data_IF_339542870967
#
_entry.id   IF_339542870967
#
_cell.length_a   1.000
_cell.length_b   1.000
_cell.length_c   1.000
_cell.angle_alpha   90.00
_cell.angle_beta   90.00
_cell.angle_gamma   90.00
#
_symmetry.space_group_name_H-M   'P 1'
#
loop_
_entity.id
_entity.type
_entity.pdbx_description
1 polymer ?
#
# COMPACT_ATOMS: atom_id res chain seq x y z
N UNK A 1 16.31 8.50 16.08
CA UNK A 1 17.33 6.78 16.39
C UNK A 1 17.84 6.59 15.17
N UNK A 2 19.00 6.48 14.57
CA UNK A 2 19.70 5.98 13.88
C UNK A 2 18.80 4.99 12.87
N UNK A 3 18.97 5.51 11.35
CA UNK A 3 18.49 4.20 10.69
C UNK A 3 19.16 3.00 10.57
N UNK A 4 20.49 2.55 10.94
CA UNK A 4 21.30 1.51 11.43
C UNK A 4 20.62 1.02 12.84
N UNK A 5 19.97 1.62 13.44
CA UNK A 5 19.65 0.98 15.12
C UNK A 5 17.98 0.33 14.47
N UNK A 6 17.56 1.36 13.86
CA UNK A 6 15.96 0.66 13.45
C UNK A 6 16.51 -0.41 12.51
N UNK A 7 17.07 -0.65 12.23
CA UNK A 7 17.75 -2.30 11.21
C UNK A 7 17.99 -2.99 12.02
N UNK A 8 18.84 -2.80 12.87
CA UNK A 8 18.93 -4.07 14.21
C UNK A 8 17.61 -4.34 15.16
N UNK A 9 17.06 -3.42 15.63
CA UNK A 9 15.90 -3.73 15.83
C UNK A 9 14.99 -4.37 14.91
N UNK A 10 14.46 -4.07 13.87
CA UNK A 10 13.86 -4.93 12.78
C UNK A 10 14.14 -6.42 12.86
N UNK A 11 15.32 -6.86 13.09
CA UNK A 11 15.92 -7.79 13.03
C UNK A 11 15.90 -8.66 14.41
N UNK A 12 15.59 -7.93 15.13
CA UNK A 12 15.41 -8.85 16.81
C UNK A 12 14.14 -8.99 16.48
N UNK A 13 13.26 -8.52 15.83
CA UNK A 13 11.45 -8.87 15.92
C UNK A 13 11.33 -10.27 15.34
N UNK A 14 10.12 -10.77 15.82
CA UNK A 14 9.20 -11.86 15.23
C UNK A 14 8.19 -11.73 14.49
N UNK A 15 8.26 -12.16 12.96
CA UNK A 15 6.97 -11.72 12.57
C UNK A 15 7.00 -12.97 12.00
N UNK A 16 5.01 -13.35 11.38
CA UNK A 16 4.84 -14.97 10.77
C UNK A 16 5.75 -15.02 9.50
N UNK A 17 5.95 -16.49 9.35
CA UNK A 17 6.71 -17.26 8.47
C UNK A 17 6.71 -16.31 6.73
N UNK A 18 5.63 -15.67 6.52
CA UNK A 18 4.82 -14.81 5.52
C UNK A 18 5.64 -13.82 5.37
N UNK A 19 6.16 -13.07 6.46
CA UNK A 19 7.30 -12.02 6.48
C UNK A 19 8.39 -11.73 6.12
N UNK A 20 8.70 -11.43 4.99
CA UNK A 20 10.24 -10.91 4.76
C UNK A 20 10.61 -9.87 5.58
N UNK A 21 12.16 -9.94 5.44
CA UNK A 21 12.85 -8.51 6.63
C UNK A 21 13.56 -8.21 5.33
N UNK A 22 13.89 -6.35 5.59
CA UNK A 22 14.31 -5.75 4.61
C UNK A 22 14.64 -4.15 5.40
N UNK A 23 15.63 -3.81 6.47
CA UNK A 23 15.92 -2.80 6.52
C UNK A 23 14.91 -2.50 7.59
N UNK A 24 13.94 -1.54 7.90
CA UNK A 24 13.30 -0.76 8.65
C UNK A 24 11.60 -1.76 8.39
N UNK A 25 11.64 -2.62 7.32
CA UNK A 25 10.23 -3.04 6.89
C UNK A 25 10.19 -4.34 6.88
N UNK A 26 9.08 -4.78 7.40
CA UNK A 26 8.88 -6.22 7.88
C UNK A 26 7.57 -6.35 6.73
N UNK A 27 7.73 -7.46 5.66
CA UNK A 27 6.60 -7.65 4.88
C UNK A 27 6.00 -8.51 4.17
N UNK A 28 4.93 -9.10 3.95
CA UNK A 28 4.81 -10.03 2.34
C UNK A 28 3.62 -8.83 1.07
N UNK A 29 3.49 -9.74 0.23
CA UNK A 29 2.92 -9.41 -1.02
C UNK A 29 1.80 -9.99 -0.99
N UNK A 30 0.23 -9.67 -1.42
CA UNK A 30 -0.52 -9.99 -2.27
C UNK A 30 -0.69 -10.25 -3.63
N UNK A 31 -0.44 -11.29 -4.27
CA UNK A 31 0.03 -10.60 -5.64
C UNK A 31 -1.65 -11.60 -6.49
N UNK A 32 -2.12 -10.97 -7.07
CA UNK A 32 -3.29 -11.08 -8.36
C UNK A 32 -2.27 -11.84 -9.30
N UNK A 33 -3.62 -12.86 -9.88
CA UNK A 33 -3.31 -13.51 -11.10
C UNK A 33 -2.77 -12.72 -12.48
N UNK A 34 -2.51 -11.24 -12.60
CA UNK A 34 -2.04 -10.60 -13.57
C UNK A 34 -0.93 -10.01 -13.35
N UNK A 35 -0.50 -10.58 -11.79
CA UNK A 35 1.16 -9.88 -11.33
C UNK A 35 0.87 -8.52 -10.71
N UNK A 36 -0.41 -7.89 -10.14
CA UNK A 36 -0.57 -6.51 -9.86
C UNK A 36 0.12 -7.02 -8.34
N UNK A 37 0.25 -6.28 -7.63
CA UNK A 37 0.89 -6.81 -5.92
C UNK A 37 0.16 -5.63 -4.76
N UNK A 38 -0.60 -5.88 -3.85
CA UNK A 38 -0.59 -5.05 -2.59
C UNK A 38 1.14 -5.38 -1.62
N UNK A 39 1.50 -4.48 -0.90
CA UNK A 39 2.51 -4.79 -0.45
C UNK A 39 1.72 -4.28 1.33
N UNK A 40 1.79 -5.92 2.24
CA UNK A 40 1.47 -5.24 3.06
C UNK A 40 2.28 -5.37 4.32
N UNK A 41 2.57 -4.46 5.53
CA UNK A 41 3.81 -4.50 6.37
C UNK A 41 3.79 -3.84 7.54
N UNK A 42 4.73 -3.79 8.40
CA UNK A 42 5.29 -3.19 9.66
C UNK A 42 6.66 -2.34 9.04
N UNK A 43 6.15 -1.19 9.28
CA UNK A 43 7.58 -0.45 9.12
C UNK A 43 8.05 0.79 10.27
N UNK A 44 9.28 0.54 10.79
CA UNK A 44 9.99 0.93 12.10
C UNK A 44 10.36 3.04 11.64
N UNK A 45 9.71 3.74 12.06
CA UNK A 45 10.36 5.14 11.49
C UNK A 45 10.85 5.80 13.00
N UNK A 46 11.58 6.75 12.49
CA UNK A 46 12.07 7.61 13.55
C UNK A 46 11.04 8.57 14.66
N UNK A 47 11.19 8.87 15.50
CA UNK A 47 10.69 9.69 16.39
C UNK A 47 11.28 10.65 16.25
N UNK A 48 10.67 12.48 16.48
CA UNK A 48 10.97 13.51 16.93
C UNK A 48 12.08 12.89 17.84
N UNK A 49 11.65 12.20 19.16
CA UNK A 49 12.52 11.99 20.25
C UNK A 49 13.81 10.71 19.78
N UNK A 50 15.07 11.25 19.56
CA UNK A 50 16.05 10.60 19.11
C UNK A 50 16.23 8.92 19.97
N UNK A 51 16.06 9.00 20.82
CA UNK A 51 15.61 7.17 21.51
C UNK A 51 14.56 6.94 21.55
N UNK A 52 13.38 6.98 20.84
CA UNK A 52 12.30 6.64 20.22
C UNK A 52 11.64 6.36 19.14
N UNK A 53 10.97 5.58 18.68
CA UNK A 53 10.68 5.25 17.69
C UNK A 53 8.72 4.61 17.00
N UNK A 54 8.41 4.86 16.15
CA UNK A 54 7.01 4.19 15.71
C UNK A 54 7.68 3.10 14.72
N UNK A 55 6.53 2.21 15.38
CA UNK A 55 5.84 1.31 14.36
C UNK A 55 4.46 1.40 13.71
N UNK A 56 4.53 1.69 11.82
CA UNK A 56 3.53 1.82 11.36
C UNK A 56 3.20 0.23 11.19
N UNK A 57 1.70 -0.24 11.05
CA UNK A 57 1.24 -1.18 9.85
C UNK A 57 0.70 -0.30 8.50
N UNK A 58 0.98 -1.04 7.52
CA UNK A 58 0.07 -0.79 6.36
C UNK A 58 -0.29 -1.66 5.61
N UNK A 59 -1.04 -1.38 4.32
CA UNK A 59 -1.16 -1.86 3.24
C UNK A 59 -1.37 -1.21 2.14
N UNK A 60 -0.42 -1.13 0.49
CA UNK A 60 -0.30 0.12 -0.12
C UNK A 60 -0.02 -0.95 -1.49
N UNK A 61 -1.12 -0.58 -2.28
CA UNK A 61 -1.39 -0.82 -3.51
C UNK A 61 0.09 -0.29 -4.31
N UNK A 62 0.90 -1.38 -4.76
CA UNK A 62 2.20 -0.99 -5.58
C UNK A 62 1.36 -0.83 -6.61
N UNK A 63 0.64 -0.87 -7.51
CA UNK A 63 0.06 -0.60 -8.71
C UNK A 63 -0.93 0.75 -8.91
N UNK A 64 -0.74 1.76 -7.96
CA UNK A 64 -0.52 3.01 -7.45
C UNK A 64 0.19 4.01 -7.77
N UNK A 65 1.06 5.16 -8.26
CA UNK A 65 1.68 5.44 -8.67
C UNK A 65 2.69 6.16 -7.18
N UNK A 66 3.31 5.72 -6.34
CA UNK A 66 3.82 6.50 -5.27
C UNK A 66 5.61 6.70 -5.13
N UNK A 67 6.14 7.48 -4.88
CA UNK A 67 7.64 7.22 -4.90
C UNK A 67 8.26 7.31 -3.55
N UNK A 68 7.07 7.09 -2.41
CA UNK A 68 7.37 6.61 -1.13
C UNK A 68 6.55 5.94 -0.61
N UNK A 69 6.77 5.01 0.57
CA UNK A 69 5.81 4.09 1.31
C UNK A 69 4.67 5.08 1.70
N UNK A 70 3.75 4.28 1.53
CA UNK A 70 2.28 5.29 1.99
C UNK A 70 1.49 4.60 3.38
N UNK A 71 1.82 5.16 4.18
CA UNK A 71 0.96 4.75 5.35
C UNK A 71 -0.40 5.07 5.44
N UNK A 72 -0.51 5.48 4.65
CA UNK A 72 -2.49 6.11 5.18
C UNK A 72 -3.48 5.06 5.39
N UNK A 73 -3.26 4.16 4.51
CA UNK A 73 -4.05 2.29 4.86
C UNK A 73 -3.06 1.80 5.67
N UNK A 74 -3.39 2.36 7.01
CA UNK A 74 -2.35 1.58 8.23
C UNK A 74 -2.94 2.43 9.49
N UNK A 75 -1.94 1.96 10.37
CA UNK A 75 -2.21 3.19 11.84
C UNK A 75 -0.89 2.57 12.64
N UNK A 76 -0.26 3.02 13.60
CA UNK A 76 0.40 2.99 14.29
C UNK A 76 0.44 1.35 15.50
N UNK A 77 0.96 0.66 15.70
CA UNK A 77 1.29 -0.10 16.63
C UNK A 77 1.85 0.22 18.08
N UNK A 78 0.57 0.47 18.64
CA UNK A 78 0.85 1.23 20.22
C UNK A 78 1.20 2.92 19.86
N UNK A 79 1.86 3.16 21.19
CA UNK A 79 2.63 4.94 20.98
C UNK A 79 4.27 4.95 20.24
N UNK A 80 4.74 5.07 21.44
CA UNK A 80 6.40 5.37 21.14
C UNK A 80 7.15 3.65 21.93
N UNK A 81 8.04 3.57 21.25
CA UNK A 81 8.80 2.80 21.54
C UNK A 81 10.33 2.52 21.90
N UNK A 82 11.01 2.21 22.63
CA UNK A 82 12.50 2.66 22.79
C UNK A 82 12.94 1.11 22.75
N UNK A 83 14.61 1.18 22.97
CA UNK A 83 15.23 -0.08 23.11
C UNK A 83 15.40 -1.25 24.17
N UNK A 84 13.95 -0.47 25.13
CA UNK A 84 14.10 -1.01 26.43
C UNK A 84 12.59 -1.91 26.66
N UNK A 85 11.49 -1.60 25.70
CA UNK A 85 10.47 -2.12 25.59
C UNK A 85 10.60 -2.67 24.43
N UNK A 86 11.15 -3.37 24.15
CA UNK A 86 11.44 -4.23 22.69
C UNK A 86 10.81 -5.68 22.81
N UNK A 87 10.85 -6.57 24.34
CA UNK A 87 9.81 -7.46 25.14
C UNK A 87 8.45 -7.12 24.58
N UNK A 88 7.97 -6.12 24.66
CA UNK A 88 6.45 -5.37 25.20
C UNK A 88 5.97 -4.92 23.72
N UNK A 89 6.77 -4.50 22.67
CA UNK A 89 6.26 -4.44 21.15
C UNK A 89 6.15 -5.78 20.75
N UNK A 90 7.31 -6.93 20.98
CA UNK A 90 6.74 -8.03 20.70
C UNK A 90 5.44 -9.33 20.88
N UNK A 91 5.23 -8.23 22.37
CA UNK A 91 3.72 -9.08 22.43
C UNK A 91 2.50 -8.41 22.16
N UNK A 92 2.99 -7.02 21.92
CA UNK A 92 1.52 -6.66 20.59
C UNK A 92 1.86 -6.65 19.75
N UNK A 93 2.69 -7.02 18.72
CA UNK A 93 3.14 -7.93 17.67
C UNK A 93 2.29 -9.30 17.62
N UNK A 94 2.76 -9.77 18.57
CA UNK A 94 2.17 -11.75 18.52
C UNK A 94 0.65 -11.14 18.40
N UNK A 95 0.26 -10.28 19.12
CA UNK A 95 -1.83 -9.84 19.44
C UNK A 95 -2.07 -9.37 18.01
N UNK A 96 -1.49 -8.92 17.00
CA UNK A 96 -1.68 -7.96 15.89
C UNK A 96 -2.17 -9.40 15.38
N UNK A 97 -3.66 -9.33 14.90
CA UNK A 97 -4.61 -9.71 14.00
C UNK A 97 -5.19 -8.93 12.56
N UNK A 98 -4.45 -7.77 12.43
CA UNK A 98 -5.07 -6.84 11.47
C UNK A 98 -5.21 -7.57 9.88
N UNK A 99 -3.94 -8.03 9.97
CA UNK A 99 -3.60 -8.92 8.50
C UNK A 99 -3.51 -10.25 8.29
N UNK A 100 -4.37 -10.94 9.05
CA UNK A 100 -5.02 -12.27 9.11
C UNK A 100 -6.14 -13.23 8.04
N UNK A 101 -6.52 -12.09 8.15
CA UNK A 101 -7.63 -12.20 6.78
C UNK A 101 -7.42 -11.90 5.60
N UNK A 102 -6.17 -10.76 5.02
CA UNK A 102 -5.60 -10.44 4.46
C UNK A 102 -4.55 -11.11 3.36
N UNK A 103 -5.34 -11.85 2.36
CA UNK A 103 -5.11 -13.56 1.96
C UNK A 103 -5.36 -13.35 0.45
N UNK A 104 -6.29 -12.58 -0.06
CA UNK A 104 -6.98 -12.00 -1.62
C UNK A 104 -7.16 -10.56 -1.92
N UNK A 105 -6.92 -9.94 -3.08
CA UNK A 105 -7.42 -8.94 -3.39
C UNK A 105 -8.83 -8.62 -3.01
N UNK A 106 -9.86 -9.67 -3.18
CA UNK A 106 -11.27 -9.75 -2.84
C UNK A 106 -11.38 -9.42 -1.10
N UNK A 107 -10.26 -9.86 -0.13
CA UNK A 107 -9.89 -9.78 1.34
C UNK A 107 -9.31 -7.94 1.51
N UNK A 108 -8.86 -7.56 0.52
CA UNK A 108 -8.00 -6.22 0.42
C UNK A 108 -8.62 -4.94 0.08
N UNK A 109 -10.22 -5.61 -0.78
CA UNK A 109 -11.33 -4.74 -1.16
C UNK A 109 -12.07 -4.71 0.32
N UNK A 110 -12.07 -5.91 1.13
CA UNK A 110 -12.78 -5.91 2.37
C UNK A 110 -12.40 -4.53 3.47
N UNK A 111 -11.02 -4.95 3.52
CA UNK A 111 -10.31 -4.35 4.80
C UNK A 111 -9.98 -3.03 3.93
N UNK A 112 -9.60 -2.48 2.50
CA UNK A 112 -9.68 -0.95 2.31
C UNK A 112 -11.45 -0.53 2.61
N UNK A 113 -12.24 -1.39 3.21
CA UNK A 113 -13.85 -0.65 3.38
C UNK A 113 -13.96 -0.13 4.59
N UNK A 114 -13.13 -1.39 5.38
CA UNK A 114 -13.62 -1.53 6.79
C UNK A 114 -12.40 -0.76 7.71
N UNK A 115 -10.96 -0.34 7.00
CA UNK A 115 -10.28 0.32 7.93
C UNK A 115 -9.87 1.70 7.65
N UNK A 116 -9.95 2.45 8.64
CA UNK A 116 -9.85 4.20 8.24
C UNK A 116 -8.70 4.09 7.11
N UNK A 117 -8.67 5.29 6.29
CA UNK A 117 -7.57 5.26 5.44
C UNK A 117 -7.15 7.17 6.10
N UNK A 118 -6.37 7.29 6.64
CA UNK A 118 -5.72 8.73 7.16
C UNK A 118 -5.00 9.56 5.86
N UNK A 119 -5.10 9.22 4.86
CA UNK A 119 -4.53 10.46 3.78
C UNK A 119 -5.50 10.95 2.54
N UNK A 120 -5.31 10.98 1.89
CA UNK A 120 -6.53 12.23 0.57
C UNK A 120 -7.18 10.63 0.34
N UNK A 121 -8.50 11.36 0.34
CA UNK A 121 -9.97 9.96 0.00
C UNK A 121 -9.42 9.98 -1.26
N UNK A 122 -8.74 10.51 -2.50
CA UNK A 122 -8.74 10.69 -3.76
C UNK A 122 -7.61 9.47 -3.66
N UNK A 123 -7.14 9.13 -2.84
CA UNK A 123 -5.89 8.38 -3.03
C UNK A 123 -6.67 7.21 -2.26
N UNK A 124 -7.68 6.56 -1.60
CA UNK A 124 -8.28 5.66 -1.39
C UNK A 124 -9.26 5.41 -2.39
N UNK A 125 -10.32 6.58 -3.40
CA UNK A 125 -11.00 5.93 -4.65
C UNK A 125 -10.12 5.70 -5.67
N UNK A 126 -8.53 5.75 -5.80
CA UNK A 126 -7.59 5.32 -7.16
C UNK A 126 -7.36 3.95 -6.51
N UNK A 127 -7.18 3.69 -5.14
CA UNK A 127 -7.18 2.39 -4.25
C UNK A 127 -8.34 1.44 -4.85
N UNK A 128 -9.56 1.48 -4.89
CA UNK A 128 -11.00 1.43 -4.95
C UNK A 128 -10.56 0.91 -6.55
N UNK A 129 -10.79 1.77 -7.24
CA UNK A 129 -10.40 1.87 -8.96
C UNK A 129 -10.18 0.82 -9.42
N UNK A 130 -8.64 0.68 -9.05
CA UNK A 130 -7.43 0.05 -9.55
C UNK A 130 -7.52 -1.34 -9.38
N UNK A 131 -8.05 -1.75 -7.75
CA UNK A 131 -8.32 -2.80 -7.44
C UNK A 131 -9.27 -3.66 -8.26
N UNK A 132 -10.65 -2.74 -8.60
CA UNK A 132 -11.87 -3.35 -9.35
C UNK A 132 -11.23 -3.26 -10.48
N UNK A 133 -10.80 -2.97 -11.16
CA UNK A 133 -10.38 -2.71 -12.80
C UNK A 133 -9.49 -4.21 -12.96
N UNK A 134 -8.72 -4.59 -11.98
CA UNK A 134 -7.64 -5.99 -11.67
C UNK A 134 -8.95 -6.86 -11.43
N UNK A 135 -9.60 -7.05 -10.77
CA UNK A 135 -10.90 -7.99 -10.31
C UNK A 135 -12.02 -8.36 -11.70
N UNK A 136 -11.76 -7.17 -12.54
CA UNK A 136 -13.00 -7.40 -13.78
C UNK A 136 -14.07 -6.81 -13.42
N UNK A 137 -14.39 -6.22 -12.09
CA UNK A 137 -15.61 -5.27 -11.90
C UNK A 137 -15.57 -4.02 -12.45
N UNK A 138 -15.49 -3.87 -13.68
CA UNK A 138 -15.46 -2.75 -14.65
C UNK A 138 -16.35 -1.65 -13.96
N UNK A 139 -17.70 -2.08 -14.19
CA UNK A 139 -18.64 -1.00 -13.37
C UNK A 139 -18.32 -0.51 -12.44
N UNK A 140 -17.61 -1.02 -11.48
CA UNK A 140 -17.18 -0.17 -10.12
C UNK A 140 -16.29 0.46 -10.40
N UNK A 141 -15.15 -0.08 -10.83
CA UNK A 141 -13.98 0.77 -11.54
C UNK A 141 -14.44 1.83 -12.14
N UNK A 142 -15.38 2.00 -13.17
CA UNK A 142 -15.87 3.60 -13.92
C UNK A 142 -16.16 3.99 -12.61
N UNK A 143 -17.23 3.28 -11.87
CA UNK A 143 -17.87 4.59 -10.42
C UNK A 143 -17.09 5.22 -9.85
N UNK A 144 -15.64 4.75 -9.48
CA UNK A 144 -14.29 5.16 -8.47
C UNK A 144 -13.55 6.47 -9.68
N UNK A 145 -13.69 5.89 -11.12
CA UNK A 145 -12.40 6.40 -11.97
C UNK A 145 -13.94 8.10 -11.86
N UNK A 146 -15.05 8.22 -12.46
CA UNK A 146 -15.80 9.28 -12.73
C UNK A 146 -15.45 9.85 -11.53
N UNK A 147 -15.65 9.46 -10.34
CA UNK A 147 -15.11 10.25 -8.71
C UNK A 147 -14.14 11.04 -8.82
N UNK A 148 -12.47 10.71 -9.18
CA UNK A 148 -11.22 10.85 -9.56
C UNK A 148 -11.44 12.03 -10.60
N UNK A 149 -11.96 12.08 -11.38
CA UNK A 149 -12.05 12.86 -12.56
C UNK A 149 -13.31 14.04 -12.56
N UNK A 150 -13.90 13.79 -11.18
CA UNK A 150 -15.12 14.92 -11.25
C UNK A 150 -14.19 15.91 -9.86
N UNK A 151 -13.30 15.48 -9.71
CA UNK A 151 -12.07 16.15 -9.25
C UNK A 151 -11.82 17.41 -9.83
N UNK A 152 -11.46 18.05 -11.19
CA UNK A 152 -10.86 18.48 -11.95
C UNK A 152 -12.27 19.44 -11.84
N UNK A 153 -13.03 19.56 -11.27
CA UNK A 153 -14.19 20.79 -11.54
C UNK A 153 -14.20 21.28 -10.32
N UNK A 154 -13.40 21.48 -9.06
CA UNK A 154 -13.21 21.76 -7.87
C UNK A 154 -12.47 22.48 -7.22
N UNK A 155 -11.48 22.31 -8.13
CA UNK A 155 -10.34 22.98 -7.26
C UNK A 155 -8.81 23.20 -8.78
N UNK A 156 -8.70 24.73 -8.38
CA UNK A 156 -8.02 24.68 -9.68
C UNK A 156 -5.76 24.27 -9.23
N UNK A 157 -6.11 23.53 -8.43
CA UNK A 157 -4.68 22.68 -8.16
C UNK A 157 -4.29 21.16 -8.77
N UNK A 158 -2.84 21.91 -9.36
CA UNK A 158 -2.56 20.42 -10.18
C UNK A 158 -2.10 19.56 -9.47
N UNK A 159 -2.40 19.46 -8.24
CA UNK A 159 -2.29 18.54 -7.13
C UNK A 159 -2.57 17.36 -7.65
N UNK A 160 -3.80 17.07 -8.18
CA UNK A 160 -4.64 16.14 -8.73
C UNK A 160 -4.26 15.42 -10.09
N UNK A 161 -3.59 16.32 -11.27
CA UNK A 161 -4.10 16.21 -12.40
C UNK A 161 -3.08 15.14 -13.32
N UNK A 162 -2.69 14.14 -12.41
CA UNK A 162 -1.54 12.89 -12.70
C UNK A 162 -3.08 11.42 -12.30
N UNK A 163 -3.50 11.83 -11.28
CA UNK A 163 -4.55 11.06 -10.92
C UNK A 163 -6.07 10.90 -11.46
N UNK A 164 -6.00 12.24 -12.51
CA UNK A 164 -7.31 12.70 -12.98
C UNK A 164 -6.94 11.86 -14.71
N UNK A 165 -5.21 12.14 -14.71
CA UNK A 165 -5.07 11.82 -16.23
C UNK A 165 -4.87 9.76 -16.61
N UNK A 166 -4.70 9.88 -14.84
CA UNK A 166 -4.57 8.55 -15.03
C UNK A 166 -5.82 7.36 -15.39
N UNK A 167 -6.97 8.02 -14.41
CA UNK A 167 -8.39 7.63 -14.01
C UNK A 167 -8.89 7.99 -15.43
N UNK A 168 -8.91 8.94 -16.61
CA UNK A 168 -9.16 8.87 -17.78
C UNK A 168 -8.41 7.84 -18.64
N UNK A 169 -7.72 7.37 -18.29
CA UNK A 169 -6.78 6.33 -19.49
C UNK A 169 -7.51 5.23 -19.29
N UNK A 170 -7.65 4.96 -18.00
CA UNK A 170 -8.46 3.34 -17.88
C UNK A 170 -9.66 3.27 -18.28
N UNK A 171 -10.41 4.50 -18.03
CA UNK A 171 -11.58 4.43 -18.15
C UNK A 171 -12.03 4.46 -19.94
N UNK A 172 -11.07 4.71 -20.68
CA UNK A 172 -11.01 4.86 -21.70
C UNK A 172 -10.87 3.65 -22.35
N UNK A 173 -9.96 2.93 -21.38
CA UNK A 173 -9.56 1.47 -21.93
C UNK A 173 -10.65 0.13 -21.62
N UNK A 174 -11.69 0.73 -21.05
CA UNK A 174 -13.38 0.07 -20.40
C UNK A 174 -13.70 0.49 -21.63
N UNK A 175 -13.88 1.34 -21.66
CA UNK A 175 -14.96 2.48 -22.88
C UNK A 175 -14.68 1.54 -24.49
N UNK A 176 -13.27 1.52 -24.15
CA UNK A 176 -13.04 0.79 -25.74
C UNK A 176 -13.04 -0.82 -25.71
N UNK A 177 -13.36 -1.95 -24.48
CA UNK A 177 -13.19 -2.94 -24.49
C UNK A 177 -11.08 -3.62 -24.07
N UNK A 178 -10.64 -2.09 -24.50
CA UNK A 178 -8.98 -2.71 -24.28
C UNK A 178 -8.48 -3.19 -23.28
N UNK A 179 -9.15 -4.01 -22.33
CA UNK A 179 -9.16 -4.36 -20.89
C UNK A 179 -7.46 -4.71 -20.51
N UNK A 180 -7.26 -5.64 -21.51
CA UNK A 180 -5.62 -5.64 -21.23
C UNK A 180 -4.32 -4.40 -21.61
N UNK A 181 -4.84 -3.81 -22.15
CA UNK A 181 -3.79 -2.09 -22.38
C UNK A 181 -3.99 -1.91 -20.76
N UNK A 182 -5.38 -2.00 -20.56
CA UNK A 182 -5.26 -1.36 -18.87
C UNK A 182 -4.44 -1.57 -17.24
N UNK A 183 -4.25 -3.39 -17.98
CA UNK A 183 -3.99 -4.30 -17.13
C UNK A 183 -2.22 -3.58 -17.18
N UNK A 184 -2.00 -4.12 -18.59
CA UNK A 184 0.37 -3.49 -19.23
C UNK A 184 0.01 -2.10 -18.13
N UNK A 185 -0.80 -0.88 -18.63
CA UNK A 185 -0.65 0.37 -17.99
C UNK A 185 -0.26 0.33 -16.34
N UNK A 186 -1.20 -0.66 -15.37
CA UNK A 186 -1.09 -0.70 -14.46
C UNK A 186 0.13 -1.24 -13.80
N UNK A 187 0.57 -2.24 -14.18
CA UNK A 187 1.72 -3.09 -13.93
C UNK A 187 2.74 -2.16 -14.33
N UNK A 188 2.80 -1.67 -15.48
CA UNK A 188 3.98 -0.04 -15.53
C UNK A 188 4.06 0.56 -14.61
N UNK A 189 2.91 1.20 -13.50
CA UNK A 189 2.86 1.90 -13.17
C UNK A 189 3.59 1.27 -11.33
N UNK A 190 2.96 0.18 -11.69
CA UNK A 190 3.77 -0.85 -10.40
C UNK A 190 5.23 -0.30 -10.14
N UNK A 191 6.09 -0.87 -11.81
CA UNK A 191 7.14 -1.17 -11.68
C UNK A 191 7.76 0.64 -11.30
N UNK A 192 7.19 1.71 -11.56
CA UNK A 192 7.97 2.66 -11.04
C UNK A 192 7.68 3.05 -9.63
N UNK A 193 6.36 2.21 -8.71
CA UNK A 193 6.34 2.56 -7.68
C UNK A 193 7.31 1.64 -6.84
N UNK A 194 7.68 0.38 -7.49
CA UNK A 194 8.51 -0.42 -6.47
C UNK A 194 9.80 0.15 -6.80
N UNK A 195 10.45 0.98 -8.06
CA UNK A 195 11.80 1.24 -8.46
C UNK A 195 11.75 2.42 -7.16
N UNK A 196 10.38 3.19 -7.19
CA UNK A 196 10.20 4.27 -5.79
C UNK A 196 10.90 4.64 -4.70
N UNK A 197 10.43 2.74 -4.01
CA UNK A 197 10.24 2.78 -2.72
C UNK A 197 11.49 2.28 -2.82
N UNK A 198 12.36 1.38 -3.47
CA UNK A 198 13.76 0.87 -3.61
C UNK A 198 13.36 -0.55 -3.24
N UNK A 199 11.96 -1.12 -3.64
CA UNK A 199 11.91 -2.43 -2.96
C UNK A 199 12.43 -3.44 -3.69
N UNK A 200 13.01 -4.34 -3.63
CA UNK A 200 13.56 -5.36 -4.84
C UNK A 200 12.32 -6.49 -4.02
N UNK A 201 11.72 -6.92 -4.89
CA UNK A 201 10.67 -7.88 -5.22
C UNK A 201 11.76 -8.79 -6.32
N UNK A 202 12.30 -10.04 -5.52
CA UNK A 202 12.73 -11.18 -5.95
C UNK A 202 11.58 -11.49 -6.67
N UNK A 203 11.65 -11.61 -8.14
CA UNK A 203 10.60 -12.63 -8.96
C UNK A 203 11.11 -13.89 -8.19
N UNK A 204 10.31 -14.56 -7.36
CA UNK A 204 9.37 -15.80 -7.88
C UNK A 204 8.53 -16.04 -8.84
N UNK A 205 9.45 -16.10 -10.14
CA UNK A 205 8.52 -16.85 -10.97
C UNK A 205 8.12 -18.04 -10.64
N UNK A 206 6.73 -18.05 -10.69
CA UNK A 206 5.93 -19.62 -9.95
C UNK A 206 6.05 -20.38 -11.38
#
# INVERSE_FOLDING_TARGET
MKSSELNKIMRLLNFPDRFKKKGRLAYYTLTHKTGAMVLVGFYLDNSIDPNSFFVNHFAQCLYVPFSTYNFSLGNRVGSYWDSNRISELQDCLNEFDVFDKLNSFDDFLLFLDKHPYYGSKNNQDEYFALTYYLLEYYRKSVHFLDIIISLNKRDDSNLFLHQIENAQLLKGYIETGEYDKGVSQILQWQEQTIKGIGLKINDQRL
#
